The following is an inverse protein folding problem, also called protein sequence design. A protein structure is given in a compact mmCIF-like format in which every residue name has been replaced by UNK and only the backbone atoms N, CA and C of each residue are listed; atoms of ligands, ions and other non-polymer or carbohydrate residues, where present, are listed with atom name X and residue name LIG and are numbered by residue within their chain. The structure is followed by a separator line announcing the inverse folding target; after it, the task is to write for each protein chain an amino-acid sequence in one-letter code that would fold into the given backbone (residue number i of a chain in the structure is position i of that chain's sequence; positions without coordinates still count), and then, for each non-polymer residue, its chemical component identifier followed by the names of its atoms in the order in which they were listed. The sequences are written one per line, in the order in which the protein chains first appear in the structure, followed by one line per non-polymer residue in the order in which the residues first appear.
data_IF_526894682307
#
_entry.id   IF_526894682307
#
_cell.length_a   1.000
_cell.length_b   1.000
_cell.length_c   1.000
_cell.angle_alpha   90.00
_cell.angle_beta   90.00
_cell.angle_gamma   90.00
#
_symmetry.space_group_name_H-M   'P 1'
#
loop_
_entity.id
_entity.type
_entity.pdbx_description
1 polymer ?
#
# COMPACT_ATOMS: atom_id res chain seq x y z
N UNK A 1 -29.96 -4.34 10.43
CA UNK A 1 -30.04 -5.85 10.92
C UNK A 1 -28.43 -5.74 11.79
N UNK A 2 -27.82 -5.99 13.08
CA UNK A 2 -27.02 -6.25 13.70
C UNK A 2 -26.93 -7.51 14.52
N UNK A 3 -25.19 -8.09 14.29
CA UNK A 3 -25.35 -9.17 14.83
C UNK A 3 -24.30 -8.83 15.84
N UNK A 4 -24.60 -9.18 17.15
CA UNK A 4 -23.23 -8.94 18.12
C UNK A 4 -23.10 -10.80 18.50
N UNK A 5 -21.93 -11.27 17.39
CA UNK A 5 -21.16 -12.40 17.40
C UNK A 5 -20.78 -12.52 16.21
N UNK A 6 -20.21 -13.88 15.78
CA UNK A 6 -19.50 -14.47 14.69
C UNK A 6 -19.97 -14.42 13.47
N UNK A 7 -19.96 -14.29 12.62
CA UNK A 7 -20.78 -14.88 10.91
C UNK A 7 -19.42 -15.98 10.83
N UNK A 8 -20.22 -17.04 9.82
CA UNK A 8 -19.58 -18.11 9.45
C UNK A 8 -20.18 -17.61 8.06
N UNK A 9 -19.48 -17.32 6.88
CA UNK A 9 -19.87 -17.85 5.44
C UNK A 9 -18.90 -18.80 4.98
N UNK A 10 -19.50 -18.90 3.41
CA UNK A 10 -18.41 -19.50 2.50
C UNK A 10 -18.21 -18.26 2.06
N UNK A 11 -18.59 -17.60 1.27
CA UNK A 11 -18.43 -16.83 0.63
C UNK A 11 -19.29 -14.76 0.56
N UNK A 12 -18.48 -14.23 0.70
CA UNK A 12 -19.28 -12.81 0.86
C UNK A 12 -19.09 -11.89 -0.36
N UNK A 13 -19.66 -11.31 -0.53
CA UNK A 13 -19.49 -10.52 -1.69
C UNK A 13 -20.20 -9.28 -1.40
N UNK A 14 -18.90 -8.52 -1.72
CA UNK A 14 -19.55 -6.45 -1.44
C UNK A 14 -19.25 -5.47 -2.56
N UNK A 15 -20.85 -5.39 -2.99
CA UNK A 15 -20.92 -4.59 -3.65
C UNK A 15 -20.32 -2.98 -3.50
N UNK A 16 -19.51 -2.54 -3.38
CA UNK A 16 -18.62 -1.38 -3.34
C UNK A 16 -19.56 -0.11 -4.17
N UNK A 17 -20.20 0.64 -3.78
CA UNK A 17 -20.38 2.29 -4.19
C UNK A 17 -19.46 2.89 -4.79
N UNK A 18 -18.58 2.70 -3.99
CA UNK A 18 -17.01 3.76 -4.46
C UNK A 18 -16.14 3.02 -5.63
N UNK A 19 -15.49 3.48 -6.29
CA UNK A 19 -14.30 2.82 -7.74
C UNK A 19 -13.10 1.72 -6.72
N UNK A 20 -12.85 0.78 -7.61
CA UNK A 20 -11.89 0.10 -6.81
C UNK A 20 -10.79 0.70 -7.08
N UNK A 21 -9.22 0.50 -6.72
CA UNK A 21 -8.26 1.23 -6.65
C UNK A 21 -7.02 1.70 -7.43
N UNK A 22 -7.96 0.51 -8.63
CA UNK A 22 -7.09 0.98 -10.19
C UNK A 22 -6.55 1.91 -10.70
N UNK A 23 -7.19 3.21 -9.90
CA UNK A 23 -6.54 4.57 -9.95
C UNK A 23 -5.14 4.62 -9.86
N UNK A 24 -4.71 3.96 -9.06
CA UNK A 24 -3.18 4.07 -8.26
C UNK A 24 -2.17 3.82 -9.33
N UNK A 25 -2.70 3.26 -9.97
CA UNK A 25 -1.82 3.06 -11.95
C UNK A 25 -2.15 4.22 -12.80
N UNK A 26 -2.41 5.16 -12.32
CA UNK A 26 -3.14 6.05 -13.73
C UNK A 26 -1.94 7.08 -13.75
N UNK A 27 -1.74 7.52 -14.95
CA UNK A 27 -0.42 9.05 -15.04
C UNK A 27 -0.15 10.07 -13.90
N UNK A 28 -1.25 10.47 -13.49
CA UNK A 28 -1.58 11.49 -12.55
C UNK A 28 -1.59 10.83 -11.32
N UNK A 29 -1.79 9.60 -10.70
CA UNK A 29 -1.46 9.51 -9.24
C UNK A 29 -0.61 9.81 -8.86
N UNK A 30 -0.74 10.97 -7.77
CA UNK A 30 0.12 10.76 -7.07
C UNK A 30 0.84 10.25 -5.90
N UNK A 31 1.85 9.07 -6.00
CA UNK A 31 1.82 8.17 -5.27
C UNK A 31 3.18 8.46 -4.32
N UNK A 32 2.80 8.76 -2.90
CA UNK A 32 3.53 9.62 -1.37
C UNK A 32 5.06 8.69 -1.65
N UNK A 33 5.90 9.33 -1.30
CA UNK A 33 7.69 8.87 -0.95
C UNK A 33 7.33 7.96 0.08
N UNK A 34 8.42 6.88 -0.08
CA UNK A 34 8.19 6.38 1.51
C UNK A 34 9.14 6.88 2.65
N UNK A 35 9.75 8.22 2.20
CA UNK A 35 10.28 9.04 2.96
C UNK A 35 8.97 9.88 3.89
N UNK A 36 8.28 10.44 3.06
CA UNK A 36 6.87 10.69 3.64
C UNK A 36 5.53 10.08 3.96
N UNK A 37 5.55 8.77 3.93
CA UNK A 37 5.28 7.40 5.11
C UNK A 37 6.09 7.23 5.81
N UNK A 38 7.11 7.48 5.71
CA UNK A 38 8.34 7.31 7.41
C UNK A 38 7.61 7.90 8.29
N UNK A 39 7.72 9.18 8.03
CA UNK A 39 7.07 10.25 8.87
C UNK A 39 6.15 10.53 9.13
N UNK A 40 5.02 9.82 8.64
CA UNK A 40 3.59 9.85 8.83
C UNK A 40 3.64 8.69 9.67
N UNK A 41 4.34 7.29 9.47
CA UNK A 41 3.98 6.29 10.70
C UNK A 41 4.94 6.80 12.05
N UNK A 42 6.09 7.42 11.79
CA UNK A 42 6.27 7.96 12.88
C UNK A 42 5.46 8.68 13.74
N UNK A 43 4.89 10.06 13.10
CA UNK A 43 4.10 10.89 13.86
C UNK A 43 2.54 10.35 14.38
N UNK A 44 1.84 9.23 13.43
CA UNK A 44 0.90 9.02 13.75
C UNK A 44 0.40 7.26 13.87
N UNK A 45 1.64 6.64 13.93
CA UNK A 45 1.56 5.43 14.10
C UNK A 45 0.64 3.97 13.47
N UNK A 46 -0.29 4.94 12.16
CA UNK A 46 -0.71 4.23 10.94
C UNK A 46 0.10 4.36 9.37
N UNK A 47 -0.50 4.37 8.64
CA UNK A 47 -0.53 4.43 7.23
C UNK A 47 -1.54 5.62 6.68
N UNK A 48 -0.33 6.48 5.99
CA UNK A 48 -1.29 7.62 5.32
C UNK A 48 -2.60 6.56 4.73
N UNK A 49 -3.90 7.14 5.08
CA UNK A 49 -5.22 6.89 4.53
C UNK A 49 -6.08 5.91 5.36
N UNK A 50 -5.15 5.46 6.28
CA UNK A 50 -5.76 4.03 6.97
C UNK A 50 -6.13 4.41 8.53
N UNK A 51 -7.28 4.16 8.79
CA UNK A 51 -7.65 4.27 10.53
C UNK A 51 -6.82 4.16 11.13
N UNK A 52 -6.26 4.58 12.61
CA UNK A 52 -6.01 4.67 13.72
C UNK A 52 -7.03 3.19 14.26
N UNK A 53 -6.31 2.60 15.46
CA UNK A 53 -6.36 1.71 15.96
C UNK A 53 -8.02 2.43 16.54
N UNK A 54 -7.56 3.54 17.32
CA UNK A 54 -8.50 4.18 18.27
C UNK A 54 -10.13 4.73 17.23
N UNK A 55 -9.96 4.83 16.05
CA UNK A 55 -11.06 5.00 15.18
C UNK A 55 -11.71 3.49 15.23
N UNK A 56 -11.09 2.48 14.83
CA UNK A 56 -11.54 1.69 14.56
C UNK A 56 -12.20 0.84 15.53
N UNK A 57 -12.02 1.23 17.04
CA UNK A 57 -12.41 0.79 18.55
C UNK A 57 -13.63 1.65 18.28
N UNK A 58 -13.56 2.91 18.00
CA UNK A 58 -14.75 3.79 18.26
C UNK A 58 -15.37 3.88 17.42
N UNK A 59 -15.76 3.73 15.72
CA UNK A 59 -16.57 3.71 14.98
C UNK A 59 -16.67 2.75 14.43
N UNK A 60 -16.35 1.47 14.95
CA UNK A 60 -15.93 -0.01 13.91
C UNK A 60 -15.16 0.18 12.37
N UNK A 61 -15.60 -1.06 11.73
CA UNK A 61 -14.28 -1.49 10.42
C UNK A 61 -15.51 -1.53 9.77
N UNK A 62 -16.21 -0.95 8.45
CA UNK A 62 -16.44 -1.15 7.35
C UNK A 62 -15.92 -2.02 6.47
N UNK A 63 -16.49 -3.13 6.18
CA UNK A 63 -15.42 -4.58 5.60
C UNK A 63 -14.87 -3.83 4.37
N UNK A 64 -16.00 -3.66 3.46
CA UNK A 64 -15.78 -3.33 2.36
C UNK A 64 -14.67 -2.06 2.16
N UNK A 65 -14.78 -1.40 2.95
CA UNK A 65 -13.78 0.11 2.67
C UNK A 65 -12.44 0.09 3.02
N UNK A 66 -12.24 -1.11 4.14
CA UNK A 66 -11.15 -1.27 4.39
C UNK A 66 -10.55 -2.66 3.48
N UNK A 67 -11.04 -3.19 3.17
CA UNK A 67 -10.67 -4.49 1.63
C UNK A 67 -9.82 -3.06 0.72
N UNK A 68 -11.08 -2.08 0.06
CA UNK A 68 -10.48 -1.58 -0.68
C UNK A 68 -9.33 -0.12 -0.37
N UNK A 69 -9.74 0.12 0.96
CA UNK A 69 -8.17 0.34 1.45
C UNK A 69 -6.53 -0.02 1.47
N UNK A 70 -6.89 -1.48 1.62
CA UNK A 70 -5.94 -2.19 1.83
C UNK A 70 -5.09 -2.94 0.30
N UNK A 71 -6.10 -2.78 -0.75
CA UNK A 71 -6.22 -3.27 -1.82
C UNK A 71 -5.16 -1.77 -2.40
N UNK A 72 -5.82 -0.55 -2.20
CA UNK A 72 -4.84 0.79 -2.52
C UNK A 72 -3.07 1.03 -1.89
N UNK A 73 -3.23 -0.05 -0.62
CA UNK A 73 -2.03 0.08 -0.33
C UNK A 73 -1.24 -0.88 -1.15
N UNK A 74 -1.86 -2.27 -1.38
CA UNK A 74 -1.01 -2.80 -2.05
C UNK A 74 -0.44 -2.48 -3.25
N UNK A 75 -1.52 -2.17 -4.28
CA UNK A 75 -1.14 -1.09 -5.37
C UNK A 75 0.56 -0.44 -5.51
N UNK A 76 -0.06 0.28 -3.83
CA UNK A 76 1.31 1.49 -4.33
C UNK A 76 2.09 0.91 -3.92
N UNK A 77 2.52 -0.16 -2.89
CA UNK A 77 3.55 -1.45 -2.31
C UNK A 77 4.19 -1.70 -3.77
N UNK A 78 3.39 -2.39 -4.80
CA UNK A 78 3.74 -2.77 -5.78
C UNK A 78 4.74 -1.60 -6.77
N UNK A 79 4.19 -0.49 -6.59
CA UNK A 79 4.91 0.73 -7.80
C UNK A 79 6.12 0.62 -6.76
N UNK A 80 6.20 0.83 -5.42
CA UNK A 80 7.52 1.12 -4.72
C UNK A 80 8.11 -0.14 -5.21
N UNK A 81 8.16 -1.08 -5.36
CA UNK A 81 8.79 -2.46 -5.05
C UNK A 81 9.30 -2.32 -6.58
N UNK A 82 8.60 -2.15 -7.85
CA UNK A 82 9.20 -1.58 -9.27
C UNK A 82 10.15 -0.95 -9.03
N UNK A 83 10.21 0.20 -8.83
CA UNK A 83 10.92 1.31 -8.73
C UNK A 83 11.82 0.85 -8.47
N UNK A 84 12.09 0.53 -7.04
CA UNK A 84 13.22 -0.29 -5.92
C UNK A 84 14.10 -1.67 -6.78
N UNK A 85 13.55 -2.09 -7.97
CA UNK A 85 14.16 -3.54 -8.36
C UNK A 85 14.41 -2.64 -9.62
N UNK A 86 13.79 -1.50 -10.27
CA UNK A 86 14.84 -0.82 -11.17
C UNK A 86 15.90 -0.25 -11.08
N UNK A 87 15.84 0.73 -9.47
CA UNK A 87 17.47 1.25 -8.87
C UNK A 87 18.38 0.42 -8.88
N UNK A 88 17.69 -1.05 -8.20
CA UNK A 88 18.68 -2.08 -7.91
C UNK A 88 19.24 -2.79 -9.32
N UNK A 89 18.29 -3.19 -10.26
CA UNK A 89 19.30 -3.08 -11.22
C UNK A 89 20.10 -2.25 -11.87
N UNK A 90 19.93 -0.96 -12.10
CA UNK A 90 21.09 0.05 -12.64
C UNK A 90 22.48 -0.30 -11.83
N UNK A 91 22.01 -0.32 -10.14
CA UNK A 91 23.22 -0.28 -9.25
C UNK A 91 23.84 -1.58 -9.36
N UNK A 92 23.44 -2.29 -10.17
CA UNK A 92 23.96 -3.74 -10.37
C UNK A 92 25.05 -3.99 -11.82
N UNK A 93 24.16 -3.07 -12.46
CA UNK A 93 25.11 -2.55 -13.68
C UNK A 93 26.48 -1.94 -13.32
N UNK A 94 26.16 -0.39 -12.91
CA UNK A 94 27.44 0.29 -12.50
C UNK A 94 28.17 -0.40 -11.43
N UNK A 95 27.90 -0.91 -10.96
CA UNK A 95 28.85 -2.33 -10.27
C UNK A 95 29.52 -3.08 -10.66
N UNK A 96 29.10 -3.67 -11.98
CA UNK A 96 30.06 -4.87 -12.80
C UNK A 96 30.60 -3.84 -13.41
N UNK A 97 30.40 -2.68 -14.25
CA UNK A 97 31.57 -1.82 -15.01
C UNK A 97 32.46 -1.55 -14.36
N UNK A 98 32.41 -0.99 -13.21
CA UNK A 98 33.40 -0.56 -11.86
C UNK A 98 34.04 -1.59 -11.95
N UNK A 99 33.96 -2.60 -11.32
CA UNK A 99 34.21 -3.95 -11.35
C UNK A 99 35.59 -4.39 -12.13
N UNK A 100 34.84 -3.74 -13.73
CA UNK A 100 35.76 -4.35 -15.05
C UNK A 100 36.84 -3.06 -15.20
N UNK A 101 36.77 -2.12 -14.45
CA UNK A 101 37.53 -0.92 -14.61
C UNK A 101 38.77 -1.20 -13.57
N UNK A 102 38.24 -1.83 -12.49
CA UNK A 102 39.25 -1.99 -11.20
C UNK A 102 40.21 -2.87 -11.76
N UNK A 103 39.89 -4.43 -12.34
CA UNK A 103 40.72 -5.27 -12.30
C UNK A 103 41.51 -5.97 -13.48
N UNK A 104 41.51 -4.15 -14.20
CA UNK A 104 42.58 -4.25 -14.95
C UNK A 104 43.82 -3.30 -14.35
#
# INVERSE_FOLDING_TARGET
MSVHGKIIAEEIEVKLANTWPDYVFEKDYQLISLEQVKKHIEAEKHLPGMPSAKEVEENGLALGEMQRLMMEKIEELFLHTIKLNEELLELKQANEELKSQIGK
#
